data_IF_107076781063
#
_entry.id   IF_107076781063
#
_cell.length_a   1.000
_cell.length_b   1.000
_cell.length_c   1.000
_cell.angle_alpha   90.00
_cell.angle_beta   90.00
_cell.angle_gamma   90.00
#
_symmetry.space_group_name_H-M   'P 1'
#
loop_
_entity.id
_entity.type
_entity.pdbx_description
1 polymer ?
#
# COMPACT_ATOMS: atom_id res chain seq x y z
N UNK A 1 -13.64 -1.25 -15.19
CA UNK A 1 -14.09 -0.38 -15.07
C UNK A 1 -14.95 0.17 -14.42
N UNK A 2 -14.61 1.85 -14.46
CA UNK A 2 -15.12 2.72 -13.30
C UNK A 2 -16.37 2.60 -13.37
N UNK A 3 -16.70 2.71 -11.68
CA UNK A 3 -17.82 2.93 -10.98
C UNK A 3 -18.22 4.40 -10.90
N UNK A 4 -19.91 4.59 -11.38
CA UNK A 4 -19.89 5.92 -11.01
C UNK A 4 -20.86 5.62 -9.97
N UNK A 5 -20.36 7.06 -8.81
CA UNK A 5 -20.94 7.78 -7.70
C UNK A 5 -22.74 7.82 -7.95
N UNK A 6 -23.10 7.41 -6.44
CA UNK A 6 -24.50 7.34 -6.06
C UNK A 6 -24.63 8.43 -5.78
N UNK A 7 -23.77 9.31 -5.30
CA UNK A 7 -23.91 10.47 -4.59
C UNK A 7 -24.56 11.78 -5.60
N UNK A 8 -25.64 12.56 -4.59
CA UNK A 8 -26.15 13.40 -5.21
C UNK A 8 -25.24 14.31 -5.60
N UNK A 9 -25.60 15.63 -6.28
CA UNK A 9 -24.79 16.80 -6.72
C UNK A 9 -24.63 18.26 -5.51
N UNK A 10 -25.57 17.90 -4.78
CA UNK A 10 -25.92 18.56 -2.95
C UNK A 10 -24.75 18.11 -2.16
N UNK A 11 -25.01 16.07 -2.09
CA UNK A 11 -24.19 15.49 -1.13
C UNK A 11 -22.54 16.21 -1.45
N UNK A 12 -22.13 15.55 -2.90
CA UNK A 12 -20.23 16.34 -3.76
C UNK A 12 -20.42 17.56 -3.72
N UNK A 13 -21.16 18.42 -3.91
CA UNK A 13 -20.87 19.49 -3.62
C UNK A 13 -20.69 20.15 -1.41
N UNK A 14 -20.94 19.60 -0.93
CA UNK A 14 -20.89 19.47 0.53
C UNK A 14 -19.54 18.40 0.87
N UNK A 15 -19.13 17.70 0.17
CA UNK A 15 -17.86 16.78 0.18
C UNK A 15 -16.85 17.56 -0.50
N UNK A 16 -16.74 18.53 -1.49
CA UNK A 16 -15.96 19.44 -1.96
C UNK A 16 -15.65 20.69 -1.10
N UNK A 17 -16.74 21.10 -0.57
CA UNK A 17 -16.31 22.19 0.54
C UNK A 17 -15.88 21.69 1.77
N UNK A 18 -15.85 20.83 2.51
CA UNK A 18 -15.05 20.04 3.34
C UNK A 18 -13.59 19.49 2.74
N UNK A 19 -13.15 19.40 1.62
CA UNK A 19 -12.20 19.30 1.14
C UNK A 19 -11.18 20.34 0.84
N UNK A 20 -11.95 21.53 0.27
CA UNK A 20 -11.62 22.97 0.48
C UNK A 20 -11.05 23.63 1.57
N UNK A 21 -11.94 23.55 2.75
CA UNK A 21 -11.21 23.49 4.14
C UNK A 21 -10.29 22.92 4.51
N UNK A 22 -10.15 21.54 4.49
CA UNK A 22 -8.86 20.48 4.53
C UNK A 22 -7.97 21.07 3.78
N UNK A 23 -7.82 21.40 2.78
CA UNK A 23 -6.65 21.99 2.29
C UNK A 23 -6.00 23.31 2.69
N UNK A 24 -7.00 24.00 2.91
CA UNK A 24 -6.43 25.12 3.73
C UNK A 24 -5.84 25.45 5.00
N UNK A 25 -6.50 24.07 5.79
CA UNK A 25 -5.93 24.39 6.83
C UNK A 25 -4.70 23.14 7.33
N UNK A 26 -4.79 22.19 6.67
CA UNK A 26 -3.60 21.24 6.62
C UNK A 26 -2.02 21.45 5.74
N UNK A 27 -1.23 21.71 6.68
CA UNK A 27 -0.04 21.69 6.07
C UNK A 27 0.56 20.27 5.69
N UNK A 28 1.02 20.35 4.47
CA UNK A 28 1.33 18.58 3.53
C UNK A 28 2.59 18.65 4.42
N UNK A 29 2.99 17.32 4.03
CA UNK A 29 4.08 16.47 3.88
C UNK A 29 5.18 17.19 3.47
N UNK A 30 6.73 17.26 3.86
CA UNK A 30 7.64 18.24 2.78
C UNK A 30 7.84 17.48 1.62
N UNK A 31 7.63 17.92 0.29
CA UNK A 31 7.82 17.75 -1.00
C UNK A 31 9.07 16.43 -0.82
N UNK A 32 9.81 16.92 -0.72
CA UNK A 32 11.33 16.22 -0.36
C UNK A 32 11.59 14.87 0.37
N UNK A 33 10.29 14.59 1.27
CA UNK A 33 10.31 13.21 1.88
C UNK A 33 9.26 11.89 0.94
N UNK A 34 8.63 13.08 0.22
CA UNK A 34 7.97 11.94 -1.06
C UNK A 34 8.82 11.91 -1.83
N UNK A 35 9.54 12.68 -2.60
CA UNK A 35 10.45 12.26 -3.60
C UNK A 35 11.54 11.71 -3.25
N UNK A 36 12.16 11.78 -2.24
CA UNK A 36 13.17 10.86 -1.51
C UNK A 36 12.55 9.66 -1.22
N UNK A 37 11.29 9.20 -0.88
CA UNK A 37 10.52 7.88 -0.44
C UNK A 37 11.01 7.53 -2.03
N UNK A 38 9.90 7.69 -3.02
CA UNK A 38 9.90 7.39 -4.47
C UNK A 38 10.99 7.15 -4.94
N UNK A 39 12.32 8.32 -5.07
CA UNK A 39 13.52 7.99 -5.14
C UNK A 39 14.03 6.79 -4.79
N UNK A 40 13.87 6.20 -3.66
CA UNK A 40 13.96 5.09 -2.79
C UNK A 40 13.57 3.89 -3.43
N UNK A 41 12.00 3.63 -3.71
CA UNK A 41 11.40 2.71 -4.28
C UNK A 41 12.18 2.49 -5.49
N UNK A 42 12.59 3.48 -6.33
CA UNK A 42 13.04 2.99 -7.74
C UNK A 42 14.49 2.28 -7.59
N UNK A 43 15.07 2.11 -6.43
CA UNK A 43 16.42 1.41 -6.58
C UNK A 43 15.43 -0.05 -6.13
N UNK A 44 14.90 -0.31 -5.44
CA UNK A 44 14.36 -1.85 -5.32
C UNK A 44 13.66 -2.17 -6.30
N UNK A 45 12.48 -1.44 -6.99
CA UNK A 45 12.00 -1.19 -8.69
C UNK A 45 13.05 -2.15 -9.62
N UNK A 46 14.03 -1.17 -9.63
CA UNK A 46 15.22 -1.82 -10.81
C UNK A 46 15.57 -3.11 -10.70
N UNK A 47 15.92 -3.57 -9.02
CA UNK A 47 16.28 -4.89 -8.55
C UNK A 47 15.22 -5.88 -8.82
N UNK A 48 13.99 -5.68 -8.76
CA UNK A 48 13.10 -6.57 -8.87
C UNK A 48 12.98 -6.90 -10.70
N UNK A 49 13.01 -5.60 -11.02
CA UNK A 49 12.70 -6.02 -12.81
C UNK A 49 14.22 -5.81 -13.75
N UNK A 50 15.26 -5.86 -12.88
CA UNK A 50 16.30 -6.57 -13.65
C UNK A 50 17.06 -7.94 -13.25
N UNK A 51 16.03 -8.52 -12.33
CA UNK A 51 16.01 -10.32 -11.46
C UNK A 51 17.44 -9.99 -10.23
N UNK A 52 17.82 -9.22 -10.53
CA UNK A 52 18.89 -9.00 -9.01
C UNK A 52 18.29 -8.84 -7.45
N UNK A 53 17.57 -8.78 -7.25
CA UNK A 53 16.89 -8.54 -6.15
C UNK A 53 17.32 -10.10 -5.33
N UNK A 54 17.76 -9.97 -4.34
CA UNK A 54 18.45 -10.98 -3.27
C UNK A 54 17.62 -11.24 -2.07
N UNK A 55 18.06 -12.78 -1.66
CA UNK A 55 17.13 -12.61 -0.05
C UNK A 55 17.58 -11.72 0.81
N UNK A 56 18.86 -11.26 1.15
CA UNK A 56 19.05 -10.33 1.62
C UNK A 56 18.29 -8.81 1.37
N UNK A 57 18.25 -8.13 0.02
CA UNK A 57 17.40 -7.14 0.24
C UNK A 57 16.31 -7.48 0.01
N UNK A 58 15.51 -8.45 0.22
CA UNK A 58 14.18 -8.89 0.69
C UNK A 58 12.96 -8.58 2.27
N UNK A 59 14.43 -9.45 2.65
CA UNK A 59 14.59 -9.81 4.39
C UNK A 59 15.85 -9.85 5.03
N UNK A 60 15.72 -8.94 6.27
CA UNK A 60 17.24 -9.19 7.06
C UNK A 60 16.83 -9.06 8.37
N UNK A 61 17.97 -8.16 8.98
CA UNK A 61 17.53 -7.61 10.76
C UNK A 61 18.31 -6.39 10.56
N UNK A 62 18.05 -5.15 11.45
CA UNK A 62 18.45 -3.89 11.50
C UNK A 62 19.93 -3.95 11.35
N UNK A 63 20.60 -4.74 12.45
CA UNK A 63 22.22 -4.95 12.96
C UNK A 63 22.62 -5.38 11.50
N UNK A 64 21.95 -6.13 10.75
CA UNK A 64 23.55 -6.89 9.68
C UNK A 64 22.37 -6.01 7.98
N UNK A 65 21.89 -4.85 8.50
CA UNK A 65 21.50 -4.24 7.15
C UNK A 65 22.35 -3.17 7.33
N UNK A 66 23.26 -2.47 7.56
CA UNK A 66 24.12 -1.49 8.24
C UNK A 66 23.86 -0.21 6.84
N UNK A 67 24.14 -1.27 5.64
CA UNK A 67 24.84 -0.34 4.47
C UNK A 67 23.91 -0.69 2.92
N UNK A 68 22.91 -1.68 3.23
CA UNK A 68 22.62 -2.56 1.81
C UNK A 68 21.54 -2.07 1.12
N UNK A 69 20.13 -1.01 1.56
CA UNK A 69 19.32 -0.77 0.77
C UNK A 69 18.41 0.15 0.91
N UNK A 70 17.38 1.20 0.68
CA UNK A 70 16.82 2.23 1.46
C UNK A 70 15.89 1.74 2.45
N UNK A 71 15.61 1.76 3.66
CA UNK A 71 15.07 1.37 4.69
C UNK A 71 15.10 -0.14 5.01
N UNK A 72 16.72 -0.07 5.15
CA UNK A 72 17.48 -1.06 5.30
C UNK A 72 17.23 -2.62 4.52
N UNK A 73 15.88 -3.18 4.06
CA UNK A 73 15.44 -4.46 3.07
C UNK A 73 13.83 -4.12 2.78
N UNK A 74 13.95 -4.68 1.62
CA UNK A 74 12.27 -4.31 1.27
C UNK A 74 11.27 -4.50 2.13
N UNK A 75 11.23 -5.65 2.88
CA UNK A 75 9.98 -5.46 3.78
C UNK A 75 9.91 -4.77 4.97
N UNK A 76 11.05 -4.23 5.50
CA UNK A 76 10.81 -2.89 6.52
C UNK A 76 10.66 -1.84 6.07
N UNK A 77 11.27 -1.66 4.21
CA UNK A 77 10.77 -0.53 3.46
C UNK A 77 9.47 -0.35 3.69
N UNK A 78 8.45 -1.06 3.29
CA UNK A 78 7.10 -1.05 2.64
C UNK A 78 6.56 -1.38 3.67
N UNK A 79 6.94 -1.98 4.84
CA UNK A 79 6.08 -1.94 6.13
C UNK A 79 6.33 -0.48 7.19
N UNK A 80 7.52 -0.09 7.23
CA UNK A 80 8.14 1.11 8.31
C UNK A 80 8.36 2.69 7.63
N UNK A 81 9.40 2.57 6.42
CA UNK A 81 9.58 3.83 5.72
C UNK A 81 8.61 4.13 4.80
N UNK A 82 7.13 3.37 4.27
CA UNK A 82 6.40 3.96 3.58
C UNK A 82 4.96 4.86 4.87
N UNK A 83 5.55 4.33 5.45
CA UNK A 83 4.36 4.67 6.38
C UNK A 83 4.26 6.22 6.72
N UNK A 84 5.50 6.99 6.79
CA UNK A 84 5.71 7.93 6.97
C UNK A 84 5.29 8.53 5.76
N UNK A 85 4.63 8.55 4.63
CA UNK A 85 3.77 9.34 3.40
C UNK A 85 2.74 8.51 3.04
N UNK A 86 2.96 7.20 2.70
CA UNK A 86 1.89 6.28 2.08
C UNK A 86 0.70 5.40 3.12
N UNK A 87 0.47 6.56 4.49
CA UNK A 87 -0.01 5.53 5.31
C UNK A 87 0.15 4.45 5.91
N UNK A 88 -0.48 4.10 7.51
CA UNK A 88 -0.26 3.13 7.96
C UNK A 88 -0.21 1.35 7.34
N UNK A 89 0.35 0.57 7.42
CA UNK A 89 0.30 -0.65 7.10
C UNK A 89 1.01 -1.67 7.75
N UNK A 90 0.56 -2.29 8.51
CA UNK A 90 1.61 -3.16 9.52
C UNK A 90 1.37 -4.49 9.16
N UNK A 91 2.48 -5.56 9.56
CA UNK A 91 1.83 -7.25 9.34
C UNK A 91 1.81 -7.39 10.93
N UNK A 92 0.88 -8.13 11.26
CA UNK A 92 0.86 -8.80 12.15
C UNK A 92 2.39 -9.57 13.06
N UNK A 93 2.36 -10.06 12.11
CA UNK A 93 3.81 -10.78 12.16
C UNK A 93 4.79 -10.51 11.33
N UNK A 94 6.62 -10.60 11.26
CA UNK A 94 7.34 -10.44 10.44
C UNK A 94 7.07 -12.07 9.60
N UNK A 95 6.73 -12.84 9.68
CA UNK A 95 5.88 -14.17 9.34
C UNK A 95 5.48 -14.46 8.42
N UNK A 96 4.46 -13.04 8.51
CA UNK A 96 3.56 -12.72 7.33
C UNK A 96 4.12 -12.27 6.09
N UNK A 97 5.55 -12.03 5.79
CA UNK A 97 6.44 -12.38 4.39
C UNK A 97 6.57 -13.03 4.01
N UNK A 98 5.79 -14.43 4.31
CA UNK A 98 6.34 -15.71 4.10
C UNK A 98 7.89 -15.92 4.34
N UNK A 99 8.99 -15.50 3.98
CA UNK A 99 10.21 -15.67 4.73
C UNK A 99 11.18 -15.00 5.35
N UNK A 100 11.42 -14.86 6.67
CA UNK A 100 12.23 -14.03 7.05
C UNK A 100 13.38 -14.28 8.08
N UNK A 101 14.76 -13.92 8.17
CA UNK A 101 15.51 -13.95 8.99
C UNK A 101 15.60 -14.07 10.40
N UNK A 102 15.94 -14.67 11.29
CA UNK A 102 15.79 -15.16 12.80
C UNK A 102 16.36 -14.51 13.68
N UNK A 103 16.31 -13.28 14.90
CA UNK A 103 16.97 -12.72 15.70
C UNK A 103 18.43 -13.72 16.22
N UNK A 104 18.80 -15.06 15.75
CA UNK A 104 20.20 -15.47 15.72
C UNK A 104 20.73 -15.14 14.28
N UNK A 105 20.40 -14.52 13.73
CA UNK A 105 21.04 -14.04 12.25
C UNK A 105 21.54 -15.00 11.27
N UNK A 106 21.33 -16.28 11.77
CA UNK A 106 22.18 -17.28 10.74
C UNK A 106 20.81 -18.12 10.25
N UNK A 107 19.82 -18.25 10.81
CA UNK A 107 18.97 -19.28 10.38
C UNK A 107 17.39 -18.62 10.12
N UNK A 108 16.75 -19.24 8.83
CA UNK A 108 15.68 -18.10 8.69
C UNK A 108 13.90 -19.34 9.27
N UNK A 109 13.02 -18.12 9.23
CA UNK A 109 11.54 -18.91 9.23
C UNK A 109 11.30 -18.90 7.85
N UNK A 110 10.33 -20.09 7.37
CA UNK A 110 9.77 -19.91 6.46
C UNK A 110 8.22 -20.65 6.44
N UNK A 111 7.43 -19.93 6.17
CA UNK A 111 5.83 -19.63 7.26
C UNK A 111 5.00 -21.07 6.10
N UNK A 112 5.25 -21.26 4.47
CA UNK A 112 4.42 -22.19 4.21
C UNK A 112 4.64 -23.71 4.82
N UNK A 113 6.01 -24.12 5.18
CA UNK A 113 6.46 -25.26 5.83
C UNK A 113 6.27 -25.29 7.40
N UNK A 114 6.09 -23.96 7.30
CA UNK A 114 6.36 -23.72 9.68
C UNK A 114 7.61 -24.07 9.80
N UNK A 115 8.44 -24.05 8.79
CA UNK A 115 9.98 -24.36 9.28
C UNK A 115 10.45 -22.93 10.27
N UNK A 116 10.80 -23.66 11.43
CA UNK A 116 11.52 -22.46 12.28
C UNK A 116 12.70 -22.30 12.17
N UNK A 117 13.67 -23.19 11.74
CA UNK A 117 14.85 -22.66 11.50
C UNK A 117 15.72 -23.49 10.35
N UNK A 118 15.37 -22.94 9.25
CA UNK A 118 15.72 -23.26 8.14
C UNK A 118 17.03 -22.91 7.38
N UNK A 119 18.12 -23.17 6.38
CA UNK A 119 19.19 -22.65 6.23
C UNK A 119 18.77 -21.65 5.79
N UNK A 120 20.47 -21.20 4.97
CA UNK A 120 20.16 -19.80 4.27
C UNK A 120 19.77 -20.54 2.40
N UNK A 121 20.21 -21.53 2.49
CA UNK A 121 19.96 -22.45 0.78
C UNK A 121 18.54 -22.34 0.95
N UNK A 122 18.12 -22.99 1.63
CA UNK A 122 16.93 -23.30 1.74
C UNK A 122 15.62 -22.02 1.68
N UNK A 123 16.19 -21.23 2.45
CA UNK A 123 15.48 -19.52 2.32
C UNK A 123 15.72 -19.19 1.08
N UNK A 124 16.69 -18.85 0.37
CA UNK A 124 16.83 -18.70 -1.23
C UNK A 124 16.20 -19.56 -2.16
N UNK A 125 16.07 -20.56 -1.77
CA UNK A 125 14.98 -21.44 -2.73
C UNK A 125 13.67 -21.37 -3.12
N UNK A 126 13.14 -21.12 -1.19
CA UNK A 126 11.82 -21.00 -1.62
C UNK A 126 11.48 -19.27 -1.77
N UNK A 127 12.64 -18.07 -1.35
CA UNK A 127 12.06 -17.29 -1.61
C UNK A 127 12.20 -16.52 -3.53
N UNK A 128 13.31 -17.26 -4.19
CA UNK A 128 13.19 -17.43 -5.41
C UNK A 128 12.03 -18.12 -6.26
N UNK A 129 11.66 -19.24 -5.85
CA UNK A 129 10.60 -19.77 -6.13
C UNK A 129 9.27 -19.53 -6.10
N UNK A 130 8.80 -18.94 -4.92
CA UNK A 130 7.61 -18.40 -4.16
C UNK A 130 7.63 -16.92 -4.10
N UNK A 131 8.19 -15.98 -4.31
CA UNK A 131 8.52 -14.88 -3.67
C UNK A 131 8.35 -14.05 -5.30
N UNK A 132 10.07 -14.19 -5.34
CA UNK A 132 10.31 -13.16 -6.37
C UNK A 132 10.03 -12.69 -7.48
N UNK A 133 9.61 -13.88 -8.18
CA UNK A 133 8.53 -13.65 -9.11
C UNK A 133 7.38 -12.98 -9.15
N UNK A 134 6.48 -13.18 -7.72
CA UNK A 134 5.65 -12.81 -7.76
C UNK A 134 5.74 -11.11 -7.49
N UNK A 135 6.92 -10.63 -7.03
CA UNK A 135 6.89 -9.63 -6.75
C UNK A 135 7.56 -8.60 -8.22
N UNK A 136 8.18 -9.60 -9.04
CA UNK A 136 8.54 -8.67 -10.61
C UNK A 136 6.97 -8.98 -11.19
N UNK A 137 6.56 -9.91 -11.31
CA UNK A 137 5.21 -9.69 -11.78
C UNK A 137 4.23 -8.32 -11.36
N UNK A 138 4.16 -7.99 -10.39
CA UNK A 138 3.36 -7.09 -9.75
C UNK A 138 4.14 -6.04 -10.38
N UNK A 139 5.23 -5.98 -10.35
CA UNK A 139 5.96 -4.48 -10.42
C UNK A 139 6.48 -4.36 -12.37
N UNK A 140 6.31 -4.74 -12.96
CA UNK A 140 6.61 -5.02 -14.16
C UNK A 140 4.99 -4.68 -14.83
N UNK A 141 3.65 -4.90 -14.32
CA UNK A 141 2.69 -5.33 -14.99
C UNK A 141 1.92 -3.26 -14.70
N UNK A 142 1.66 -3.09 -15.85
CA UNK A 142 1.28 -1.18 -15.85
C UNK A 142 -0.30 -1.51 -15.73
N UNK A 143 -0.81 -1.98 -15.63
CA UNK A 143 -2.50 -2.22 -15.60
C UNK A 143 -2.48 -2.44 -13.88
N UNK A 144 -3.14 -1.42 -13.16
CA UNK A 144 -3.57 -1.30 -11.86
C UNK A 144 -4.75 -2.69 -11.76
N UNK A 145 -5.35 -3.12 -12.27
CA UNK A 145 -6.43 -3.95 -12.60
C UNK A 145 -5.72 -5.48 -12.39
N UNK A 146 -4.81 -5.61 -13.21
CA UNK A 146 -3.80 -6.68 -13.79
C UNK A 146 -3.03 -6.71 -12.01
N UNK A 147 -2.41 -5.82 -11.50
CA UNK A 147 -1.31 -5.81 -10.09
C UNK A 147 -2.38 -6.16 -9.21
N UNK A 148 -3.94 -5.73 -8.90
CA UNK A 148 -4.39 -5.89 -8.15
C UNK A 148 -5.46 -8.04 -8.35
N UNK A 149 -5.45 -8.35 -9.09
CA UNK A 149 -5.48 -9.71 -9.30
C UNK A 149 -4.53 -10.19 -9.13
N UNK A 150 -3.24 -10.18 -9.62
CA UNK A 150 -2.11 -10.69 -9.69
C UNK A 150 -2.16 -10.87 -7.79
N UNK A 151 -2.36 -9.82 -6.31
CA UNK A 151 -1.58 -10.03 -5.61
C UNK A 151 -2.89 -10.39 -4.86
N UNK A 152 -4.77 -10.44 -4.84
CA UNK A 152 -5.59 -11.40 -4.90
C UNK A 152 -4.83 -13.05 -5.22
N UNK A 153 -4.72 -12.92 -6.23
CA UNK A 153 -5.04 -14.77 -6.89
C UNK A 153 -3.58 -15.06 -5.70
N UNK A 154 -2.44 -14.72 -5.51
CA UNK A 154 -1.51 -15.13 -4.46
C UNK A 154 -1.59 -16.01 -3.27
N UNK A 155 -1.13 -16.76 -2.82
CA UNK A 155 -1.07 -17.28 -1.96
C UNK A 155 0.04 -16.24 -0.89
N UNK A 156 0.19 -15.60 -1.22
CA UNK A 156 0.73 -14.51 -0.14
C UNK A 156 0.25 -13.91 1.23
N UNK A 157 0.40 -14.02 2.52
CA UNK A 157 -0.40 -13.85 3.39
C UNK A 157 -0.37 -12.22 3.42
N UNK A 158 0.70 -11.57 3.87
CA UNK A 158 0.30 -9.95 3.50
C UNK A 158 0.06 -9.41 2.30
N UNK A 159 -0.56 -9.87 2.05
CA UNK A 159 -1.74 -9.07 0.50
C UNK A 159 -1.40 -7.47 0.59
N UNK A 160 -1.50 -6.70 1.88
CA UNK A 160 -1.94 -5.45 2.14
C UNK A 160 -0.34 -4.97 1.70
N UNK A 161 0.68 -5.36 2.31
CA UNK A 161 2.04 -4.79 1.83
C UNK A 161 2.30 -5.20 0.48
N UNK A 162 2.27 -5.71 -0.56
CA UNK A 162 1.94 -6.23 -1.97
C UNK A 162 1.04 -5.07 -2.58
N UNK A 163 -0.02 -4.80 -1.76
CA UNK A 163 -0.43 -3.67 -2.23
C UNK A 163 0.30 -2.21 -2.22
N UNK A 164 1.02 -2.24 -1.49
CA UNK A 164 2.06 -1.06 -1.06
C UNK A 164 2.72 -0.87 -2.75
N UNK A 165 3.47 -2.19 -3.01
CA UNK A 165 4.34 -2.14 -4.24
C UNK A 165 3.54 -1.18 -5.42
N UNK A 166 2.17 -1.93 -5.28
CA UNK A 166 1.31 -1.49 -6.38
C UNK A 166 1.39 -0.25 -6.41
N UNK A 167 0.75 0.19 -5.49
CA UNK A 167 0.95 2.18 -4.98
C UNK A 167 2.13 2.84 -5.31
N UNK A 168 3.10 2.65 -4.89
CA UNK A 168 4.60 3.28 -5.33
C UNK A 168 4.83 3.29 -6.92
N UNK A 169 4.48 2.44 -7.43
CA UNK A 169 4.34 2.41 -8.96
C UNK A 169 3.15 3.27 -9.50
N UNK A 170 1.57 3.87 -9.19
CA UNK A 170 0.49 3.80 -9.37
C UNK A 170 -0.21 4.68 -8.43
N UNK A 171 0.86 6.02 -7.86
CA UNK A 171 0.63 6.81 -6.75
C UNK A 171 -0.83 7.12 -7.16
N UNK A 172 -1.03 7.69 -8.03
CA UNK A 172 -2.58 8.22 -8.92
C UNK A 172 -3.85 7.59 -8.05
N UNK A 173 -3.90 6.14 -8.58
CA UNK A 173 -4.53 5.07 -8.37
C UNK A 173 -5.37 4.60 -7.49
N UNK A 174 -4.85 5.02 -6.56
CA UNK A 174 -5.24 4.80 -5.14
C UNK A 174 -5.30 5.34 -3.94
N UNK A 175 -5.79 5.43 -2.74
CA UNK A 175 -6.20 5.70 -1.73
C UNK A 175 -5.20 5.21 -1.22
N UNK A 176 -4.46 5.36 -0.17
CA UNK A 176 -3.27 5.15 1.10
C UNK A 176 -3.77 5.01 1.73
N UNK A 177 -5.30 4.04 1.84
CA UNK A 177 -5.42 3.35 3.25
C UNK A 177 -5.82 1.65 3.08
N UNK A 178 -5.71 1.21 4.26
CA UNK A 178 -4.91 -0.36 4.11
C UNK A 178 -6.24 -1.05 5.12
N UNK A 179 -7.27 -0.25 5.85
CA UNK A 179 -8.16 -0.95 6.70
C UNK A 179 -8.97 -0.98 5.79
N UNK A 180 -9.32 -2.61 6.06
CA UNK A 180 -10.82 -2.65 5.27
C UNK A 180 -11.90 -2.27 5.79
N UNK A 181 -12.10 -1.90 7.09
CA UNK A 181 -13.34 -0.77 7.87
C UNK A 181 -13.53 0.57 6.89
N UNK A 182 -12.28 1.26 7.23
CA UNK A 182 -12.24 3.00 6.48
C UNK A 182 -12.83 2.35 4.81
N UNK A 183 -12.40 1.47 4.09
CA UNK A 183 -12.34 1.85 2.56
C UNK A 183 -13.56 1.07 2.62
N UNK A 184 -14.58 -0.33 2.93
CA UNK A 184 -15.74 -0.29 2.52
C UNK A 184 -16.68 0.75 2.71
N UNK A 185 -16.53 1.45 4.45
CA UNK A 185 -17.30 2.54 4.57
C UNK A 185 -17.01 3.70 3.43
N UNK A 186 -16.07 3.89 2.99
CA UNK A 186 -15.72 4.92 2.04
C UNK A 186 -16.79 4.71 0.64
N UNK A 187 -16.19 3.42 0.50
CA UNK A 187 -16.90 2.50 -0.74
C UNK A 187 -18.50 2.71 -0.85
N UNK A 188 -18.78 2.65 0.32
CA UNK A 188 -20.43 2.08 0.82
C UNK A 188 -20.88 3.84 0.19
N UNK A 189 -20.37 4.97 0.91
CA UNK A 189 -20.88 5.90 0.92
C UNK A 189 -20.79 6.59 -0.16
N UNK A 190 -19.94 6.28 -1.46
CA UNK A 190 -19.95 6.87 -2.72
C UNK A 190 -20.65 5.96 -3.83
N UNK A 191 -20.64 5.11 -3.23
CA UNK A 191 -21.50 4.04 -4.33
C UNK A 191 -22.90 3.24 -3.77
N UNK A 192 -23.07 3.41 -2.57
CA UNK A 192 -24.82 2.66 -2.13
C UNK A 192 -24.77 1.19 -2.90
N UNK A 193 -23.56 0.67 -2.63
CA UNK A 193 -23.13 -0.95 -3.26
C UNK A 193 -22.96 -1.91 -2.31
N UNK A 194 -23.68 -3.06 -2.51
CA UNK A 194 -22.61 -3.95 -1.72
C UNK A 194 -22.28 -4.94 -2.28
N UNK A 195 -21.69 -4.68 -3.32
CA UNK A 195 -21.21 -5.45 -4.11
C UNK A 195 -19.66 -6.29 -3.42
N UNK A 196 -19.69 -7.55 -3.77
CA UNK A 196 -18.45 -8.73 -3.61
C UNK A 196 -17.38 -8.12 -3.71
N UNK A 197 -17.27 -7.03 -4.55
CA UNK A 197 -15.69 -6.16 -5.41
C UNK A 197 -14.66 -6.69 -3.35
N UNK A 198 -13.75 -6.49 -4.17
CA UNK A 198 -12.58 -7.07 -3.18
C UNK A 198 -12.15 -5.44 -2.65
N UNK A 199 -11.27 -5.66 -1.34
CA UNK A 199 -10.90 -4.73 -0.90
C UNK A 199 -10.12 -3.66 -1.86
N UNK A 200 -9.57 -4.17 -2.16
CA UNK A 200 -7.94 -3.53 -3.30
C UNK A 200 -8.72 -3.13 -4.52
N UNK A 201 -9.92 -2.98 -5.19
CA UNK A 201 -11.09 -2.96 -6.04
C UNK A 201 -11.39 -2.09 -5.42
N UNK A 202 -11.91 -2.07 -4.79
CA UNK A 202 -13.09 -0.96 -4.03
C UNK A 202 -11.81 0.25 -3.43
N UNK A 203 -10.81 0.39 -3.19
CA UNK A 203 -10.00 1.22 -2.60
C UNK A 203 -9.48 1.99 -4.45
N UNK A 204 -9.26 1.14 -5.21
CA UNK A 204 -9.58 2.03 -6.91
C UNK A 204 -10.19 2.53 -6.87
N UNK A 205 -12.00 1.91 -6.93
CA UNK A 205 -12.92 2.86 -7.14
C UNK A 205 -13.06 4.54 -6.49
N UNK A 206 -12.95 3.93 -5.08
CA UNK A 206 -13.14 5.05 -4.41
C UNK A 206 -11.77 6.09 -4.34
N UNK A 207 -10.37 5.69 -5.29
CA UNK A 207 -9.64 7.06 -6.03
C UNK A 207 -10.37 7.54 -6.57
N UNK A 208 -10.52 7.01 -7.65
CA UNK A 208 -11.12 7.58 -8.98
C UNK A 208 -12.30 8.05 -8.64
N UNK A 209 -13.21 8.22 -8.45
CA UNK A 209 -14.60 8.78 -7.66
C UNK A 209 -14.36 9.88 -7.18
N UNK A 210 -13.54 9.74 -5.77
CA UNK A 210 -12.67 10.58 -4.87
C UNK A 210 -11.98 11.68 -5.77
N UNK A 211 -11.14 11.95 -6.72
CA UNK A 211 -10.73 12.47 -7.49
C UNK A 211 -10.98 13.00 -8.62
N UNK A 212 -12.69 12.87 -8.96
CA UNK A 212 -12.86 13.43 -10.15
C UNK A 212 -14.44 14.64 -9.01
N UNK A 213 -14.83 14.03 -8.33
CA UNK A 213 -15.72 14.70 -7.40
C UNK A 213 -15.07 16.03 -6.47
N UNK A 214 -13.53 15.88 -6.51
CA UNK A 214 -13.20 17.05 -5.70
C UNK A 214 -11.76 17.71 -6.17
N UNK A 215 -12.02 17.64 -7.99
CA UNK A 215 -10.96 18.12 -8.83
C UNK A 215 -9.32 17.90 -8.48
N UNK A 216 -9.55 16.67 -7.76
CA UNK A 216 -7.54 16.70 -7.61
C UNK A 216 -6.72 16.51 -8.54
N UNK A 217 -5.51 17.29 -8.69
CA UNK A 217 -4.74 17.33 -9.82
C UNK A 217 -3.96 15.85 -9.44
N UNK A 218 -3.80 15.25 -10.37
CA UNK A 218 -2.89 13.79 -10.30
C UNK A 218 -1.98 14.09 -11.29
N UNK A 219 -1.11 15.17 -11.63
CA UNK A 219 -0.14 15.19 -11.56
C UNK A 219 0.55 16.08 -9.79
N UNK A 220 -0.04 16.46 -9.58
CA UNK A 220 0.24 17.08 -8.04
C UNK A 220 0.09 15.88 -6.53
N UNK A 221 1.50 15.21 -6.65
CA UNK A 221 1.90 14.28 -5.57
C UNK A 221 1.59 14.40 -4.03
N UNK A 222 1.88 15.49 -3.75
CA UNK A 222 0.81 16.10 -2.79
C UNK A 222 -0.66 16.48 -2.47
N UNK A 223 -1.37 16.60 -3.36
CA UNK A 223 -2.77 16.66 -3.51
C UNK A 223 -2.86 15.23 -3.03
N UNK A 224 -2.32 14.23 -4.11
CA UNK A 224 -2.65 12.75 -4.22
C UNK A 224 -2.56 12.41 -2.31
N UNK A 225 -1.27 12.72 -1.74
CA UNK A 225 -1.52 12.04 -0.49
C UNK A 225 -2.62 12.99 0.99
N UNK A 226 -2.76 14.30 0.35
CA UNK A 226 -3.69 15.04 0.93
C UNK A 226 -5.23 14.44 0.73
N UNK A 227 -5.61 13.99 -0.40
CA UNK A 227 -7.14 13.40 -0.37
C UNK A 227 -6.75 11.94 0.06
N UNK A 228 -5.64 10.89 0.06
CA UNK A 228 -6.21 9.88 1.27
C UNK A 228 -6.36 10.31 2.85
N UNK A 229 -5.78 11.73 3.16
CA UNK A 229 -5.82 12.11 4.66
C UNK A 229 -6.90 12.70 4.75
N UNK A 230 -7.13 12.76 3.69
CA UNK A 230 -8.69 14.07 4.14
C UNK A 230 -9.93 12.80 4.27
N UNK A 231 -9.61 11.78 3.09
CA UNK A 231 -10.54 10.58 2.88
C UNK A 231 -11.03 10.27 4.28
N UNK A 232 -9.48 9.87 5.39
CA UNK A 232 -9.65 9.17 6.00
C UNK A 232 -10.66 9.86 7.55
N UNK A 233 -10.03 11.23 7.38
CA UNK A 233 -10.51 12.62 8.66
C UNK A 233 -11.78 12.19 8.39
N UNK A 234 -12.46 12.04 6.98
CA UNK A 234 -13.64 12.64 6.70
C UNK A 234 -14.70 11.08 7.09
N UNK A 235 -14.31 10.10 6.77
CA UNK A 235 -15.24 9.18 7.76
C UNK A 235 -15.25 8.90 9.16
N UNK A 236 -13.60 9.10 9.49
CA UNK A 236 -13.58 8.89 11.05
C UNK A 236 -14.21 10.41 11.95
N UNK A 237 -14.60 11.39 11.34
CA UNK A 237 -15.49 12.31 11.67
C UNK A 237 -16.88 12.21 11.67
N UNK A 238 -17.29 11.03 10.84
CA UNK A 238 -18.75 10.76 10.64
C UNK A 238 -19.10 9.72 11.54
N UNK A 239 -18.13 8.65 11.90
CA UNK A 239 -18.12 8.22 13.14
C UNK A 239 -18.60 8.32 14.36
N UNK A 240 -17.63 9.57 14.66
CA UNK A 240 -17.63 10.45 16.17
C UNK A 240 -18.69 10.96 15.96
N UNK A 241 -19.59 11.38 14.99
CA UNK A 241 -20.93 12.47 14.89
C UNK A 241 -22.08 11.24 15.55
N UNK A 242 -21.97 10.18 14.37
CA UNK A 242 -22.98 9.07 14.94
C UNK A 242 -23.35 8.62 16.10
N UNK A 243 -21.80 8.02 16.73
CA UNK A 243 -21.88 7.97 17.93
C UNK A 243 -22.55 9.41 19.28
N UNK A 244 -22.94 9.88 18.71
CA UNK A 244 -23.23 11.49 19.37
C UNK A 244 -24.43 11.96 19.22
N UNK A 245 -25.62 11.24 17.97
CA UNK A 245 -26.90 11.46 17.36
C UNK A 245 -27.66 10.83 18.13
#
# INVERSE_FOLDING_TARGET
>A
MEKKSSLTEEQKAQIKDLWKKFKRKTKLKDQKEIDELLSNWKIYRKKITDGTLTLDDYTNTMENAKDRMPGAYLCNFLEQTTNNVLGFSKVTNAKDFEVKLNQDNQTYYIKKENKENASREEAEEYFNENIKGLLESIVSETNPFKKIQTIEKSNYSAKHILMKLAILDNVSDFVHIYHREHIDELYNEFFDDNSNESIYEKNYQVCAVAKDILEVNEQDKDELILLSYFLLDYISSKDNADVNS
#
